data_IF_832496601346
#
_entry.id   IF_832496601346
#
_cell.length_a   1.000
_cell.length_b   1.000
_cell.length_c   1.000
_cell.angle_alpha   90.00
_cell.angle_beta   90.00
_cell.angle_gamma   90.00
#
_symmetry.space_group_name_H-M   'P 1'
#
loop_
_entity.id
_entity.type
_entity.pdbx_description
1 polymer ?
#
# COMPACT_ATOMS: atom_id res chain seq x y z
N UNK A 1 -20.55 -61.11 -10.86
CA UNK A 1 -19.99 -59.79 -10.18
C UNK A 1 -18.60 -59.56 -11.26
N UNK A 2 -18.53 -58.66 -11.88
CA UNK A 2 -17.28 -57.81 -12.20
C UNK A 2 -18.28 -56.46 -12.83
N UNK A 3 -17.64 -55.20 -11.91
CA UNK A 3 -18.59 -53.90 -12.00
C UNK A 3 -17.49 -53.19 -12.78
N UNK A 4 -18.40 -52.42 -13.95
CA UNK A 4 -17.78 -51.51 -15.20
C UNK A 4 -17.49 -50.35 -14.38
N UNK A 5 -15.78 -49.66 -14.49
CA UNK A 5 -15.86 -48.50 -13.94
C UNK A 5 -15.41 -47.24 -15.16
N UNK A 6 -16.34 -45.96 -14.82
CA UNK A 6 -16.47 -45.16 -15.94
C UNK A 6 -15.06 -44.07 -14.82
N UNK A 7 -14.72 -43.79 -16.03
CA UNK A 7 -13.48 -42.33 -15.80
C UNK A 7 -13.91 -41.70 -16.50
N UNK A 8 -14.47 -40.66 -15.10
CA UNK A 8 -15.09 -39.08 -15.41
C UNK A 8 -14.04 -38.31 -15.39
N UNK A 9 -13.67 -38.16 -16.84
CA UNK A 9 -12.52 -37.05 -17.23
C UNK A 9 -12.96 -35.70 -16.20
N UNK A 10 -11.82 -35.04 -15.48
CA UNK A 10 -11.70 -33.95 -14.76
C UNK A 10 -11.20 -32.57 -15.66
N UNK A 11 -12.23 -32.11 -16.06
CA UNK A 11 -12.18 -30.66 -17.09
C UNK A 11 -11.45 -29.58 -15.91
N UNK A 12 -10.10 -29.77 -16.40
CA UNK A 12 -9.60 -28.76 -16.29
C UNK A 12 -9.61 -27.41 -17.14
N UNK A 13 -10.81 -26.42 -16.16
CA UNK A 13 -11.30 -25.25 -16.49
C UNK A 13 -9.89 -24.49 -16.20
N UNK A 14 -9.10 -24.04 -17.58
CA UNK A 14 -7.70 -22.98 -17.47
C UNK A 14 -8.39 -21.64 -17.18
N UNK A 15 -8.61 -21.41 -15.75
CA UNK A 15 -9.18 -19.71 -15.16
C UNK A 15 -8.41 -19.23 -16.22
N UNK A 16 -8.00 -18.31 -17.24
CA UNK A 16 -7.06 -17.57 -17.64
C UNK A 16 -7.06 -16.14 -16.59
N UNK A 17 -5.11 -16.70 -16.46
CA UNK A 17 -4.44 -15.67 -15.81
C UNK A 17 -4.78 -14.40 -16.86
N UNK A 18 -5.51 -13.59 -16.63
CA UNK A 18 -5.20 -12.42 -17.45
C UNK A 18 -3.40 -11.57 -17.07
N UNK A 19 -3.29 -10.86 -18.22
CA UNK A 19 -1.49 -10.49 -17.83
C UNK A 19 -1.94 -9.62 -16.36
N UNK A 20 -0.67 -10.18 -15.35
CA UNK A 20 -0.34 -9.25 -13.96
C UNK A 20 0.08 -7.90 -15.03
N UNK A 21 -0.69 -7.00 -14.75
CA UNK A 21 -0.10 -5.42 -15.03
C UNK A 21 0.66 -5.29 -13.64
N UNK A 22 1.81 -5.13 -14.12
CA UNK A 22 3.06 -4.69 -13.10
C UNK A 22 2.25 -3.22 -12.64
N UNK A 23 2.15 -2.90 -11.29
CA UNK A 23 1.97 -1.66 -10.81
C UNK A 23 3.07 -0.91 -10.92
N UNK A 24 2.65 0.50 -11.61
CA UNK A 24 3.81 1.72 -11.39
C UNK A 24 4.51 1.13 -10.15
N UNK A 25 5.66 2.13 -10.40
CA UNK A 25 6.72 2.07 -8.56
C UNK A 25 5.79 3.05 -8.06
N UNK A 26 6.05 2.90 -6.30
CA UNK A 26 5.69 3.83 -5.44
C UNK A 26 6.94 4.86 -5.62
N UNK A 27 5.96 6.07 -5.89
CA UNK A 27 6.94 7.91 -5.26
C UNK A 27 8.06 7.53 -4.46
N UNK A 28 9.52 8.18 -4.79
CA UNK A 28 10.39 7.88 -3.81
C UNK A 28 9.86 8.76 -2.83
N UNK A 29 10.31 8.33 -1.58
CA UNK A 29 9.25 9.16 0.15
C UNK A 29 10.15 10.64 0.03
N UNK A 30 11.58 10.46 -0.30
CA UNK A 30 12.36 11.61 0.04
C UNK A 30 12.09 12.92 -0.76
N UNK A 31 11.59 12.36 -1.98
CA UNK A 31 10.91 13.67 -3.02
C UNK A 31 9.56 13.49 -2.78
N UNK A 32 8.59 12.78 -1.87
CA UNK A 32 7.37 13.15 -1.13
C UNK A 32 7.74 14.31 0.01
N UNK A 33 8.86 14.19 0.47
CA UNK A 33 9.19 14.96 1.93
C UNK A 33 9.75 16.38 1.07
N UNK A 34 10.38 16.46 0.16
CA UNK A 34 10.70 17.73 -0.47
C UNK A 34 9.39 18.03 -0.97
N UNK A 35 8.49 17.67 -1.44
CA UNK A 35 7.31 18.33 -2.18
C UNK A 35 6.50 18.91 -0.62
N UNK A 36 6.06 17.97 0.49
CA UNK A 36 5.57 18.62 1.24
C UNK A 36 6.07 19.46 1.53
N UNK A 37 7.23 20.31 2.00
CA UNK A 37 7.87 21.27 2.12
C UNK A 37 7.30 22.66 0.97
N UNK A 38 6.79 22.21 -0.16
CA UNK A 38 6.82 23.19 -1.06
C UNK A 38 4.90 23.61 -0.79
N UNK A 39 4.15 22.49 -0.93
CA UNK A 39 2.84 22.44 -0.74
C UNK A 39 2.38 22.42 0.04
N UNK A 40 2.99 22.19 1.77
CA UNK A 40 2.32 22.22 2.75
C UNK A 40 1.53 21.64 3.26
N UNK A 41 1.49 20.23 2.67
CA UNK A 41 -0.09 19.73 2.60
C UNK A 41 0.88 17.87 1.98
N UNK A 42 -0.15 17.49 2.29
CA UNK A 42 -0.07 15.44 1.41
C UNK A 42 -0.62 15.55 0.71
N UNK A 43 -0.85 16.68 -0.54
CA UNK A 43 -1.97 16.85 -1.53
C UNK A 43 -1.17 16.12 -2.79
N UNK A 44 -0.13 16.22 -3.19
CA UNK A 44 0.78 15.51 -3.95
C UNK A 44 1.38 14.31 -3.37
N UNK A 45 1.57 13.79 -2.34
CA UNK A 45 1.62 12.42 -2.01
C UNK A 45 0.48 11.89 -2.60
N UNK A 46 -1.00 11.87 -1.77
CA UNK A 46 -2.29 11.09 -1.96
C UNK A 46 -1.78 11.23 -3.22
N UNK A 47 -1.91 12.29 -4.52
CA UNK A 47 -2.02 11.72 -6.00
C UNK A 47 -0.94 10.71 -6.45
N UNK A 48 0.24 11.01 -5.81
CA UNK A 48 1.46 10.19 -6.24
C UNK A 48 1.24 8.32 -6.30
N UNK A 49 0.64 8.21 -4.56
CA UNK A 49 0.47 7.06 -4.26
C UNK A 49 -1.04 6.63 -4.98
N UNK A 50 -1.79 7.03 -5.32
CA UNK A 50 -3.25 6.90 -5.80
C UNK A 50 -2.84 6.45 -7.49
N UNK A 51 -2.04 7.12 -8.08
CA UNK A 51 -1.29 6.69 -9.46
C UNK A 51 -0.54 5.48 -9.60
N UNK A 52 0.09 5.33 -8.11
CA UNK A 52 0.79 4.05 -7.78
C UNK A 52 -0.01 2.68 -7.54
N UNK A 53 -0.95 3.05 -6.54
CA UNK A 53 -1.80 2.30 -5.86
C UNK A 53 -3.09 2.62 -6.52
N UNK A 54 -3.60 2.09 -7.83
CA UNK A 54 -5.56 3.18 -7.63
C UNK A 54 -6.55 2.00 -7.18
N UNK A 55 -7.65 2.79 -6.64
CA UNK A 55 -8.34 1.77 -6.34
C UNK A 55 -8.81 0.75 -7.57
N UNK A 56 -9.60 -0.67 -6.82
CA UNK A 56 -9.27 -1.71 -7.61
C UNK A 56 -8.23 -2.40 -7.78
N UNK A 57 -7.47 -1.71 -6.95
CA UNK A 57 -5.88 -2.59 -6.78
C UNK A 57 -6.75 -3.42 -5.75
N UNK A 58 -5.65 -4.73 -5.75
CA UNK A 58 -6.13 -5.77 -4.61
C UNK A 58 -4.94 -5.51 -3.36
N UNK A 59 -6.24 -5.50 -2.45
CA UNK A 59 -5.26 -5.10 -1.00
C UNK A 59 -3.64 -5.77 -0.72
N UNK A 60 -4.22 -7.25 -0.97
CA UNK A 60 -3.17 -7.73 -0.99
C UNK A 60 -1.83 -7.96 -1.35
N UNK A 61 -1.92 -7.13 -2.52
CA UNK A 61 -0.90 -6.72 -3.72
C UNK A 61 -0.64 -5.28 -3.54
N UNK A 62 -1.81 -4.44 -3.13
CA UNK A 62 -0.85 -2.92 -2.38
C UNK A 62 0.15 -3.44 -1.25
N UNK A 63 -0.52 -4.10 -0.41
CA UNK A 63 -0.02 -4.61 1.28
C UNK A 63 1.57 -4.92 0.89
N UNK A 64 1.84 -5.56 -0.33
CA UNK A 64 2.72 -6.52 -0.59
C UNK A 64 4.10 -5.68 -1.52
N UNK A 65 3.40 -4.64 -1.97
CA UNK A 65 4.04 -3.56 -2.37
C UNK A 65 4.73 -2.25 -1.52
N UNK A 66 3.44 -1.47 -0.48
CA UNK A 66 4.41 -1.43 0.44
C UNK A 66 5.52 -1.95 1.28
N UNK A 67 4.98 -3.21 1.58
CA UNK A 67 5.81 -3.75 2.69
C UNK A 67 7.34 -3.97 1.78
N UNK A 68 7.36 -4.17 0.42
CA UNK A 68 8.44 -3.76 -0.47
C UNK A 68 9.15 -3.19 -0.17
N UNK A 69 8.43 -1.77 -0.25
CA UNK A 69 8.78 -0.44 0.03
C UNK A 69 8.95 0.37 1.98
N UNK A 70 9.37 -0.48 2.54
CA UNK A 70 9.58 -0.60 3.88
C UNK A 70 8.76 -0.44 4.61
N UNK A 71 6.94 -0.44 4.19
CA UNK A 71 6.55 -0.43 5.63
C UNK A 71 6.24 -1.44 6.28
N UNK A 72 5.53 -0.71 7.38
CA UNK A 72 4.73 -1.61 8.30
C UNK A 72 3.20 -1.89 8.31
N UNK A 73 2.90 -2.46 7.71
CA UNK A 73 1.30 -2.43 7.58
C UNK A 73 0.62 -3.77 8.70
N UNK A 74 -0.62 -2.75 9.42
CA UNK A 74 -1.05 -3.76 10.09
C UNK A 74 -2.71 -3.30 9.87
N UNK A 75 -3.31 -4.47 10.00
CA UNK A 75 -4.94 -4.35 10.17
C UNK A 75 -5.42 -3.91 11.82
N UNK A 76 -6.07 -2.77 11.96
CA UNK A 76 -6.55 -2.30 13.16
C UNK A 76 -7.67 -3.97 13.64
N UNK A 77 -7.27 -4.05 15.12
CA UNK A 77 -8.35 -5.31 15.32
C UNK A 77 -9.53 -4.61 15.25
N UNK A 78 -9.83 -3.45 15.73
CA UNK A 78 -11.39 -2.75 15.47
C UNK A 78 -11.68 -2.16 14.09
N UNK A 79 -11.22 -2.29 13.35
CA UNK A 79 -11.58 -1.42 12.31
C UNK A 79 -11.49 -2.88 10.96
N UNK A 80 -12.37 -3.28 10.47
CA UNK A 80 -12.38 -4.26 9.38
C UNK A 80 -12.20 -3.59 8.36
N UNK A 81 -12.09 -4.20 6.96
CA UNK A 81 -11.50 -3.65 6.07
C UNK A 81 -10.62 -2.24 5.71
N UNK A 82 -10.07 -1.80 7.11
CA UNK A 82 -9.48 -1.08 6.83
C UNK A 82 -7.76 -1.58 7.88
N UNK A 83 -6.81 -1.32 6.45
CA UNK A 83 -5.19 -1.44 6.63
C UNK A 83 -4.63 -0.27 6.61
N UNK A 84 -3.35 0.14 7.96
CA UNK A 84 -2.48 0.89 7.74
C UNK A 84 -1.08 0.31 7.61
N UNK A 85 -0.65 1.12 6.66
CA UNK A 85 -0.03 1.19 6.51
C UNK A 85 1.60 2.54 7.06
N UNK A 86 2.50 1.94 7.70
CA UNK A 86 3.39 2.93 8.13
C UNK A 86 4.69 2.87 7.63
N UNK A 87 5.84 4.31 6.61
CA UNK A 87 6.51 4.42 6.43
C UNK A 87 7.59 5.35 7.17
N UNK A 88 8.64 5.10 7.97
CA UNK A 88 9.35 5.52 8.79
C UNK A 88 10.69 5.83 7.89
N UNK A 89 10.40 7.53 8.01
CA UNK A 89 11.69 8.14 7.49
C UNK A 89 12.69 8.59 8.85
N UNK A 90 13.68 9.11 8.11
CA UNK A 90 14.41 9.70 9.35
C UNK A 90 15.03 11.04 8.36
N UNK A 91 14.77 11.98 8.90
CA UNK A 91 15.21 13.40 8.17
C UNK A 91 16.62 14.39 9.29
N UNK A 92 17.52 14.57 8.40
CA UNK A 92 18.28 15.56 9.04
C UNK A 92 18.49 16.91 8.84
N UNK A 93 17.29 17.07 7.70
CA UNK A 93 17.02 18.54 7.84
C UNK A 93 17.21 19.92 8.84
N UNK A 94 17.67 20.69 8.51
CA UNK A 94 18.13 21.81 9.64
C UNK A 94 18.81 21.26 11.14
N UNK A 95 19.65 20.52 11.05
CA UNK A 95 20.54 19.86 12.38
C UNK A 95 19.59 19.16 12.96
N UNK A 96 18.64 18.94 13.40
CA UNK A 96 17.72 17.94 14.53
C UNK A 96 17.04 16.61 13.56
N UNK A 97 17.20 15.90 14.14
CA UNK A 97 17.02 14.55 13.99
C UNK A 97 15.48 14.54 14.04
N UNK A 98 14.60 14.75 13.06
CA UNK A 98 13.12 14.71 12.37
C UNK A 98 12.90 13.57 12.36
N UNK A 99 12.05 12.83 13.21
CA UNK A 99 11.38 11.39 12.79
C UNK A 99 9.93 11.48 11.82
N UNK A 100 10.22 11.84 10.68
CA UNK A 100 9.02 11.76 9.52
C UNK A 100 8.11 10.12 9.44
N UNK A 101 7.08 9.97 9.84
CA UNK A 101 6.27 9.08 9.56
C UNK A 101 5.22 9.42 8.52
N UNK A 102 5.09 8.85 7.66
CA UNK A 102 4.30 8.34 6.59
C UNK A 102 3.42 7.36 6.66
N UNK A 103 1.62 7.71 6.78
CA UNK A 103 0.88 6.56 7.21
C UNK A 103 -0.51 6.60 6.17
N UNK A 104 -0.12 5.48 5.44
CA UNK A 104 -1.34 5.36 4.36
C UNK A 104 -2.33 4.33 4.82
N UNK A 105 -3.61 4.94 4.91
CA UNK A 105 -4.68 4.15 5.51
C UNK A 105 -5.34 3.55 3.99
N UNK A 106 -5.58 2.44 3.71
CA UNK A 106 -6.39 1.56 3.00
C UNK A 106 -7.51 1.04 3.35
N UNK A 107 -8.61 1.62 2.49
CA UNK A 107 -9.97 1.05 2.56
C UNK A 107 -10.30 0.01 1.55
N UNK A 108 -10.50 -1.11 2.30
CA UNK A 108 -10.91 -2.79 1.41
C UNK A 108 -12.48 -2.83 1.42
N UNK A 109 -12.90 -3.00 -0.25
CA UNK A 109 -13.61 -3.73 -0.30
C UNK A 109 -13.79 -4.86 -1.16
N UNK A 110 -14.45 -5.85 -0.81
CA UNK A 110 -14.36 -6.82 -2.09
C UNK A 110 -13.04 -7.26 -1.93
N UNK A 111 -11.96 -6.90 -1.50
CA UNK A 111 -10.44 -8.02 -1.41
C UNK A 111 -9.89 -6.98 -1.98
N UNK A 112 -10.32 -5.52 -2.59
CA UNK A 112 -9.75 -4.38 -3.56
C UNK A 112 -9.67 -3.57 -2.45
N UNK A 113 -8.69 -2.60 -2.70
CA UNK A 113 -8.72 -0.72 -2.88
C UNK A 113 -10.22 -0.07 -3.08
N UNK A 114 -10.72 0.55 -2.04
CA UNK A 114 -11.92 1.50 -2.38
C UNK A 114 -11.52 2.77 -2.16
N UNK A 115 -10.49 3.49 -1.20
CA UNK A 115 -10.20 4.56 -1.08
C UNK A 115 -8.26 4.38 -0.34
N UNK A 116 -7.50 5.00 -1.09
CA UNK A 116 -6.37 5.19 0.32
C UNK A 116 -6.52 6.64 0.21
N UNK A 117 -5.68 6.68 1.86
CA UNK A 117 -5.57 8.19 2.75
C UNK A 117 -4.14 8.23 3.06
N UNK A 118 -3.48 9.31 2.62
CA UNK A 118 -2.30 9.65 3.12
C UNK A 118 -1.99 10.81 3.57
N UNK A 119 -0.97 10.77 4.99
CA UNK A 119 -1.02 11.84 6.25
C UNK A 119 0.67 11.62 6.11
N UNK A 120 1.12 12.54 6.90
CA UNK A 120 2.38 12.83 7.29
C UNK A 120 2.27 13.52 8.66
N UNK A 121 3.41 12.52 9.95
CA UNK A 121 3.19 13.28 11.05
C UNK A 121 4.83 13.61 11.27
N UNK A 122 5.37 14.42 11.75
CA UNK A 122 6.60 14.46 12.09
C UNK A 122 6.79 14.53 13.59
N UNK A 123 7.78 13.61 14.32
CA UNK A 123 8.35 13.46 15.75
C UNK A 123 9.58 14.20 15.54
N UNK A 124 9.41 15.27 16.13
CA UNK A 124 10.77 15.97 16.67
C UNK A 124 11.56 15.82 17.74
N UNK A 125 12.58 14.65 17.49
CA UNK A 125 13.66 14.99 18.67
C UNK A 125 14.62 15.52 19.19
N UNK A 126 14.31 16.73 19.52
CA UNK A 126 15.21 17.72 19.85
C UNK A 126 14.49 19.40 20.15
N UNK A 127 14.54 20.17 21.56
CA UNK A 127 14.95 21.06 22.28
C UNK A 127 15.48 22.02 21.04
N UNK A 128 15.18 23.04 20.53
CA UNK A 128 15.87 24.62 20.04
C UNK A 128 16.27 24.84 20.97
#
# INVERSE_FOLDING_TARGET
MKKRVWIIGAGLAAAAAGPATALPPLPDWQQLESYHHQDNGTGLAQRSILAALPPGTPILTARATLIADGATCRQPRNRQGIEKCLIHQYSLLDGAADDVRWTLTLKEERGQISSILVNRYVDRHGSA
#
